data_IF_127793795136
#
_entry.id   IF_127793795136
#
_cell.length_a   1.000
_cell.length_b   1.000
_cell.length_c   1.000
_cell.angle_alpha   90.00
_cell.angle_beta   90.00
_cell.angle_gamma   90.00
#
_symmetry.space_group_name_H-M   'P 1'
#
loop_
_entity.id
_entity.type
_entity.pdbx_description
1 polymer ?
#
# COMPACT_ATOMS: atom_id res chain seq x y z
N UNK A 1 -13.88 14.34 -9.92
CA UNK A 1 -15.31 14.08 -11.05
C UNK A 1 -14.54 15.80 -11.93
N UNK A 2 -15.68 15.65 -12.96
CA UNK A 2 -15.26 17.04 -13.72
C UNK A 2 -15.88 17.72 -13.23
N UNK A 3 -16.30 17.91 -12.29
CA UNK A 3 -17.31 19.05 -11.37
C UNK A 3 -16.07 19.64 -10.28
N UNK A 4 -15.61 18.87 -9.88
CA UNK A 4 -14.09 19.49 -9.23
C UNK A 4 -13.31 20.25 -10.17
N UNK A 5 -12.85 19.49 -10.96
CA UNK A 5 -11.83 20.52 -11.85
C UNK A 5 -12.28 21.49 -12.37
N UNK A 6 -13.16 21.96 -12.84
CA UNK A 6 -14.54 22.93 -13.29
C UNK A 6 -14.54 23.93 -11.74
N UNK A 7 -14.85 23.63 -10.58
CA UNK A 7 -14.70 24.49 -9.68
C UNK A 7 -13.31 24.95 -9.29
N UNK A 8 -11.95 23.65 -9.31
CA UNK A 8 -10.61 24.42 -9.43
C UNK A 8 -10.38 25.50 -10.47
N UNK A 9 -10.65 25.16 -11.49
CA UNK A 9 -10.52 26.47 -12.77
C UNK A 9 -11.10 27.67 -12.51
N UNK A 10 -12.47 27.62 -11.67
CA UNK A 10 -13.65 28.75 -11.55
C UNK A 10 -12.75 29.41 -10.14
N UNK A 11 -11.89 28.85 -9.61
CA UNK A 11 -11.62 28.88 -8.18
C UNK A 11 -9.82 29.99 -8.76
N UNK A 12 -9.90 30.15 -10.08
CA UNK A 12 -8.53 30.29 -10.25
C UNK A 12 -7.05 29.76 -10.29
N UNK A 13 -7.21 28.61 -9.62
CA UNK A 13 -5.88 27.76 -9.19
C UNK A 13 -5.40 27.60 -10.91
N UNK A 14 -6.13 27.63 -11.67
CA UNK A 14 -5.65 27.11 -12.99
C UNK A 14 -5.71 28.31 -14.13
N UNK A 15 -4.71 28.18 -14.73
CA UNK A 15 -4.53 29.83 -15.81
C UNK A 15 -5.74 29.37 -16.49
N UNK A 16 -6.73 30.79 -16.80
CA UNK A 16 -7.83 30.92 -17.43
C UNK A 16 -7.93 30.46 -19.20
N UNK A 17 -9.08 29.97 -19.84
CA UNK A 17 -8.79 29.99 -21.13
C UNK A 17 -8.50 28.43 -21.95
N UNK A 18 -7.93 28.71 -22.96
CA UNK A 18 -7.57 27.86 -23.72
C UNK A 18 -6.27 26.99 -23.13
N UNK A 19 -5.43 27.52 -22.27
CA UNK A 19 -4.12 27.22 -21.58
C UNK A 19 -4.69 26.46 -20.88
N UNK A 20 -5.40 26.63 -19.71
CA UNK A 20 -5.70 26.25 -18.89
C UNK A 20 -7.01 24.42 -18.91
N UNK A 21 -7.37 24.56 -19.88
CA UNK A 21 -8.30 24.01 -20.70
C UNK A 21 -7.00 22.54 -21.27
N UNK A 22 -5.94 22.68 -21.56
CA UNK A 22 -5.10 22.27 -22.53
C UNK A 22 -4.46 21.46 -21.44
N UNK A 23 -4.48 21.97 -19.80
CA UNK A 23 -3.36 21.90 -18.89
C UNK A 23 -4.66 21.02 -18.01
N UNK A 24 -5.71 20.97 -18.08
CA UNK A 24 -6.78 20.13 -17.40
C UNK A 24 -6.96 18.67 -18.15
N UNK A 25 -6.86 18.93 -19.02
CA UNK A 25 -6.43 17.77 -20.14
C UNK A 25 -5.13 16.80 -19.69
N UNK A 26 -4.07 17.44 -19.89
CA UNK A 26 -2.66 17.27 -19.59
C UNK A 26 -2.68 16.34 -18.33
N UNK A 27 -3.47 16.54 -17.16
CA UNK A 27 -3.49 16.32 -15.86
C UNK A 27 -4.55 15.30 -15.61
N UNK A 28 -5.38 15.21 -16.40
CA UNK A 28 -6.59 13.91 -16.72
C UNK A 28 -6.21 12.80 -17.26
N UNK A 29 -5.40 13.15 -18.79
CA UNK A 29 -5.57 12.17 -19.28
C UNK A 29 -4.80 10.46 -18.63
N UNK A 30 -3.29 11.14 -17.81
CA UNK A 30 -2.88 9.90 -17.04
C UNK A 30 -4.31 9.30 -15.70
N UNK A 31 -5.06 9.94 -15.50
CA UNK A 31 -6.49 9.79 -13.95
C UNK A 31 -6.95 8.41 -14.76
N UNK A 32 -7.48 8.92 -16.14
CA UNK A 32 -8.51 7.91 -16.77
C UNK A 32 -8.10 6.37 -16.91
N UNK A 33 -6.98 6.42 -17.36
CA UNK A 33 -6.62 4.57 -17.32
C UNK A 33 -5.88 4.23 -16.22
N UNK A 34 -5.62 5.45 -14.84
CA UNK A 34 -5.71 4.86 -13.22
C UNK A 34 -7.11 4.13 -12.99
N UNK A 35 -8.29 5.01 -13.23
CA UNK A 35 -9.20 4.61 -12.81
C UNK A 35 -9.82 3.59 -13.81
N UNK A 36 -9.69 3.08 -14.98
CA UNK A 36 -9.48 2.17 -15.50
C UNK A 36 -9.41 0.94 -14.88
N UNK A 37 -8.02 0.89 -14.67
CA UNK A 37 -7.43 -0.37 -13.86
C UNK A 37 -7.78 0.21 -12.66
N UNK A 38 -8.21 0.46 -11.71
CA UNK A 38 -8.99 0.59 -10.57
C UNK A 38 -10.28 0.18 -10.44
N UNK A 39 -10.73 0.45 -11.30
CA UNK A 39 -12.44 -0.07 -11.59
C UNK A 39 -12.16 -1.31 -11.93
N UNK A 40 -11.59 -2.44 -12.79
CA UNK A 40 -10.95 -3.24 -13.50
C UNK A 40 -10.99 -4.25 -11.90
N UNK A 41 -9.78 -3.62 -10.79
CA UNK A 41 -9.66 -4.44 -10.16
C UNK A 41 -11.04 -4.32 -8.79
N UNK A 42 -11.68 -3.03 -8.83
CA UNK A 42 -12.50 -3.45 -7.99
C UNK A 42 -14.08 -4.32 -8.74
N UNK A 43 -13.46 -4.64 -9.79
CA UNK A 43 -14.87 -5.75 -10.41
C UNK A 43 -14.35 -7.19 -9.67
N UNK A 44 -12.97 -7.56 -9.64
CA UNK A 44 -12.46 -9.07 -9.07
C UNK A 44 -12.94 -8.69 -7.82
N UNK A 45 -13.09 -7.92 -6.76
CA UNK A 45 -13.67 -7.63 -5.33
C UNK A 45 -15.31 -7.01 -5.61
N UNK A 46 -15.97 -7.64 -5.62
CA UNK A 46 -17.36 -6.75 -5.83
C UNK A 46 -17.63 -6.76 -4.89
N UNK A 47 -18.00 -7.27 -3.51
CA UNK A 47 -18.21 -7.38 -2.50
C UNK A 47 -17.82 -6.68 -1.25
N UNK A 48 -18.55 -5.04 -1.24
CA UNK A 48 -18.06 -4.34 0.12
C UNK A 48 -18.55 -4.83 1.04
N UNK A 49 -17.35 -4.61 2.24
CA UNK A 49 -17.73 -4.85 3.77
C UNK A 49 -18.08 -4.01 4.10
N UNK A 50 -19.40 -4.12 4.86
CA UNK A 50 -19.94 -2.98 5.17
C UNK A 50 -19.09 -2.29 7.04
N UNK A 51 -18.86 -3.37 7.34
CA UNK A 51 -17.83 -2.95 8.67
C UNK A 51 -16.82 -3.00 8.48
N UNK A 52 -16.00 -1.94 9.70
CA UNK A 52 -14.31 -2.19 9.47
C UNK A 52 -14.02 -3.57 11.16
N UNK A 53 -12.64 -3.30 10.77
CA UNK A 53 -12.50 -4.92 11.40
C UNK A 53 -11.24 -4.03 12.27
N UNK A 54 -11.48 -4.90 13.36
CA UNK A 54 -10.70 -3.71 14.88
C UNK A 54 -9.30 -4.79 14.55
N UNK A 55 -8.23 -4.53 14.57
CA UNK A 55 -6.50 -5.19 14.53
C UNK A 55 -6.42 -4.89 15.61
N UNK A 56 -5.83 -5.60 16.54
CA UNK A 56 -5.30 -5.79 17.62
C UNK A 56 -3.76 -6.79 17.75
N UNK A 57 -3.03 -6.32 18.05
CA UNK A 57 -1.77 -7.48 18.26
C UNK A 57 -1.00 -6.42 19.06
N UNK A 58 0.10 -7.32 20.38
CA UNK A 58 0.45 -7.06 21.38
C UNK A 58 2.10 -7.86 21.32
N UNK A 59 2.97 -7.10 21.41
CA UNK A 59 4.65 -8.09 21.48
C UNK A 59 5.14 -7.03 22.73
N UNK A 60 6.41 -7.97 23.21
CA UNK A 60 7.41 -7.83 24.54
C UNK A 60 8.84 -7.65 23.62
N UNK A 61 8.86 -6.27 23.91
CA UNK A 61 10.44 -6.03 23.31
C UNK A 61 11.17 -5.70 24.44
N UNK A 62 12.02 -5.74 24.09
CA UNK A 62 13.18 -5.56 25.86
C UNK A 62 12.17 -5.28 27.11
N UNK A 63 11.22 -6.66 27.37
CA UNK A 63 10.42 -6.03 28.73
C UNK A 63 9.22 -4.99 28.59
N UNK A 64 9.21 -4.15 28.04
CA UNK A 64 8.02 -3.18 27.58
C UNK A 64 7.04 -3.96 26.56
N UNK A 65 5.75 -3.40 27.08
CA UNK A 65 4.40 -4.24 26.12
C UNK A 65 4.27 -3.34 25.18
N UNK A 66 4.60 -3.20 23.64
CA UNK A 66 3.90 -2.51 22.56
C UNK A 66 2.86 -3.35 21.65
N UNK A 67 2.12 -2.24 21.81
CA UNK A 67 0.39 -2.69 21.04
C UNK A 67 0.19 -1.52 19.75
N UNK A 68 -0.37 -2.33 18.67
CA UNK A 68 -0.38 -2.13 18.04
C UNK A 68 -2.31 -2.04 17.87
N UNK A 69 -2.76 -0.81 17.49
CA UNK A 69 -4.88 -0.79 17.95
C UNK A 69 -5.03 -0.04 16.45
N UNK A 70 -6.21 -0.21 15.70
CA UNK A 70 -6.54 -0.01 15.10
C UNK A 70 -8.21 -0.27 13.89
N UNK A 71 -8.34 0.19 12.90
CA UNK A 71 -9.22 0.09 12.73
C UNK A 71 -9.07 -0.79 10.59
N UNK A 72 -9.53 -1.84 10.85
CA UNK A 72 -8.97 -2.00 9.24
C UNK A 72 -10.32 -1.61 8.42
N UNK A 73 -10.84 -0.16 7.32
CA UNK A 73 -11.45 -0.43 6.07
C UNK A 73 -11.12 -1.03 5.20
N UNK A 74 -12.21 -0.53 4.36
CA UNK A 74 -12.54 -1.17 2.66
C UNK A 74 -12.25 -2.75 2.49
N UNK A 75 -12.52 -3.25 2.97
CA UNK A 75 -12.23 -4.98 3.32
C UNK A 75 -13.32 -5.18 2.12
N UNK A 76 -13.47 -6.47 1.51
CA UNK A 76 -14.32 -6.71 0.06
C UNK A 76 -13.72 -7.66 -0.12
N UNK A 77 -15.04 -9.11 -0.60
CA UNK A 77 -14.70 -10.34 -0.99
C UNK A 77 -14.61 -10.41 -2.86
N UNK A 78 -14.63 -11.61 -2.95
CA UNK A 78 -14.79 -11.93 -4.17
C UNK A 78 -15.81 -12.65 -4.60
N UNK A 79 -16.28 -12.89 -5.82
CA UNK A 79 -17.45 -14.35 -5.95
C UNK A 79 -17.37 -15.35 -5.18
N UNK A 80 -15.66 -15.95 -5.02
CA UNK A 80 -15.48 -17.08 -4.53
C UNK A 80 -15.55 -16.56 -2.89
N UNK A 81 -15.56 -15.85 -2.36
CA UNK A 81 -16.14 -15.64 -1.17
C UNK A 81 -14.63 -15.49 -0.29
N UNK A 82 -13.38 -15.19 -0.87
CA UNK A 82 -11.79 -14.73 -0.56
C UNK A 82 -12.39 -13.78 0.26
N UNK A 83 -11.64 -12.92 1.21
CA UNK A 83 -11.09 -11.24 1.47
C UNK A 83 -10.11 -10.72 0.51
N UNK A 84 -10.42 -9.30 0.27
CA UNK A 84 -9.53 -8.80 0.02
C UNK A 84 -9.63 -7.02 -0.36
N UNK A 85 -8.55 -6.69 -0.48
CA UNK A 85 -8.49 -4.76 -0.34
C UNK A 85 -7.85 -4.28 -1.73
N UNK A 86 -8.64 -3.61 -1.91
CA UNK A 86 -7.92 -2.59 -3.42
C UNK A 86 -8.06 -1.25 -2.79
N UNK A 87 -6.75 -0.90 -2.95
CA UNK A 87 -6.12 0.19 -2.54
C UNK A 87 -5.19 1.48 -3.76
N UNK A 88 -5.63 2.75 -3.77
CA UNK A 88 -5.32 3.60 -4.69
C UNK A 88 -4.57 4.33 -4.59
N UNK A 89 -2.85 4.09 -4.96
CA UNK A 89 -2.16 5.02 -4.51
C UNK A 89 -1.66 5.87 -5.43
N UNK A 90 -1.79 7.78 -5.01
CA UNK A 90 -1.46 8.50 -5.75
C UNK A 90 0.01 8.40 -6.24
N UNK A 91 1.07 7.65 -5.63
CA UNK A 91 2.41 8.14 -6.12
C UNK A 91 2.68 6.85 -7.24
N UNK A 92 3.34 7.10 -8.21
CA UNK A 92 4.04 6.13 -8.91
C UNK A 92 4.68 4.75 -8.05
N UNK A 93 4.33 3.48 -8.68
CA UNK A 93 4.88 2.37 -8.03
C UNK A 93 6.08 1.83 -8.59
N UNK A 94 6.09 2.10 -9.72
CA UNK A 94 7.35 2.01 -10.86
C UNK A 94 8.01 3.26 -11.52
N UNK A 95 9.38 3.42 -11.35
CA UNK A 95 10.07 4.38 -11.92
C UNK A 95 11.29 3.71 -12.68
N UNK A 96 11.42 4.20 -13.84
CA UNK A 96 12.40 3.81 -15.25
C UNK A 96 12.52 1.77 -14.67
N UNK A 97 10.91 1.35 -15.27
CA UNK A 97 11.13 -0.19 -15.22
C UNK A 97 11.31 -0.96 -13.86
N UNK A 98 11.87 -0.10 -12.72
CA UNK A 98 11.89 -0.51 -10.90
C UNK A 98 10.77 -0.53 -10.32
N UNK A 99 10.13 -1.26 -9.61
CA UNK A 99 9.36 -1.34 -8.34
C UNK A 99 10.04 -0.43 -7.10
N UNK A 100 9.61 0.81 -6.88
CA UNK A 100 9.37 1.73 -5.56
C UNK A 100 9.23 1.18 -4.00
N UNK A 101 9.93 -0.06 -3.91
CA UNK A 101 10.15 -0.93 -2.60
C UNK A 101 9.50 -0.04 -1.92
N UNK A 102 9.94 1.29 -1.22
CA UNK A 102 9.84 2.07 -0.20
C UNK A 102 8.67 2.89 -0.10
N UNK A 103 7.91 2.63 -1.20
CA UNK A 103 6.35 3.07 -1.53
C UNK A 103 5.21 1.79 -0.64
N UNK A 104 5.80 0.86 -0.92
CA UNK A 104 4.95 -0.73 -0.67
C UNK A 104 5.08 -0.78 0.56
N UNK A 105 6.31 -0.09 1.71
CA UNK A 105 6.19 -0.37 3.22
C UNK A 105 4.72 -0.58 3.84
N UNK A 106 4.55 0.92 3.51
CA UNK A 106 2.51 1.00 4.37
C UNK A 106 1.76 -0.09 4.14
N UNK A 107 1.72 0.16 2.55
CA UNK A 107 0.24 -0.93 2.10
C UNK A 107 0.99 -2.77 2.75
N UNK A 108 1.93 -2.65 2.79
CA UNK A 108 2.79 -4.16 3.26
C UNK A 108 2.49 -4.43 4.90
N UNK A 109 2.75 -3.33 5.73
CA UNK A 109 2.37 -3.27 6.95
C UNK A 109 0.73 -3.63 7.03
N UNK A 110 -0.11 -2.46 7.01
CA UNK A 110 -1.51 -2.89 6.86
C UNK A 110 -2.14 -4.28 6.25
N UNK A 111 -1.18 -4.83 5.14
CA UNK A 111 -1.48 -5.96 5.04
C UNK A 111 -1.43 -6.89 5.73
N UNK A 112 -0.14 -7.31 6.51
CA UNK A 112 0.32 -8.18 7.31
C UNK A 112 -0.53 -7.93 8.53
N UNK A 113 -1.23 -6.96 8.72
CA UNK A 113 -1.88 -6.18 10.20
C UNK A 113 -3.24 -6.89 9.85
N UNK A 114 -3.65 -7.33 8.45
CA UNK A 114 -5.02 -7.53 8.06
C UNK A 114 -5.35 -8.88 8.75
N UNK A 115 -4.06 -9.71 8.36
CA UNK A 115 -4.12 -11.16 8.83
C UNK A 115 -4.16 -11.45 10.12
N UNK A 116 -3.84 -10.55 11.35
CA UNK A 116 -4.35 -10.54 12.11
C UNK A 116 -6.09 -10.96 12.77
N UNK A 117 -6.87 -10.76 11.89
CA UNK A 117 -8.06 -11.54 12.02
C UNK A 117 -8.21 -12.64 11.48
N UNK A 118 -7.45 -13.19 11.46
CA UNK A 118 -7.72 -14.65 11.16
C UNK A 118 -7.80 -15.13 10.12
N UNK A 119 -8.11 -14.00 8.64
CA UNK A 119 -8.69 -14.36 7.79
C UNK A 119 -7.50 -14.49 6.67
N UNK A 120 -7.23 -15.24 5.74
CA UNK A 120 -6.15 -15.23 4.62
C UNK A 120 -6.67 -13.82 3.87
N UNK A 121 -5.73 -12.67 3.55
CA UNK A 121 -6.34 -11.80 2.36
C UNK A 121 -5.37 -11.49 1.27
N UNK A 122 -6.02 -10.71 0.18
CA UNK A 122 -5.02 -10.37 -0.71
C UNK A 122 -5.15 -8.66 -0.61
N UNK A 123 -4.02 -8.27 -1.13
CA UNK A 123 -4.28 -6.46 -1.02
C UNK A 123 -3.82 -6.34 -2.23
N UNK A 124 -4.75 -5.20 -3.38
CA UNK A 124 -4.02 -4.80 -4.37
C UNK A 124 -3.70 -3.37 -4.91
N UNK A 125 -3.24 -2.85 -4.76
CA UNK A 125 -2.31 -1.58 -4.68
C UNK A 125 -2.03 -1.02 -6.11
N UNK A 126 -2.83 -0.34 -6.76
CA UNK A 126 -3.25 0.39 -7.88
C UNK A 126 -3.04 1.92 -8.08
N UNK A 127 -1.56 1.82 -8.86
CA UNK A 127 -1.25 3.61 -8.92
C UNK A 127 -0.96 4.02 -10.92
N UNK A 128 -0.99 5.32 -10.68
CA UNK A 128 -0.62 5.72 -12.20
C UNK A 128 0.24 4.84 -13.05
N UNK A 129 1.24 4.26 -12.17
CA UNK A 129 2.58 3.85 -12.96
C UNK A 129 3.31 2.48 -11.85
N UNK A 130 2.01 1.14 -12.68
CA UNK A 130 2.68 -0.42 -11.96
C UNK A 130 1.13 -0.13 -11.08
N UNK A 131 1.08 -1.79 -10.93
CA UNK A 131 -0.11 -2.15 -9.84
C UNK A 131 0.91 -3.28 -9.31
N UNK A 132 0.15 -4.00 -7.76
CA UNK A 132 1.09 -4.92 -6.78
C UNK A 132 -0.07 -5.34 -6.09
N UNK A 133 0.18 -6.55 -6.39
CA UNK A 133 -0.59 -7.53 -5.66
C UNK A 133 0.07 -8.45 -4.74
N UNK A 134 -0.37 -8.24 -3.39
CA UNK A 134 0.48 -8.91 -1.93
C UNK A 134 -0.72 -9.90 -2.03
N UNK A 135 -0.12 -11.17 -2.05
CA UNK A 135 -0.20 -12.58 -1.52
C UNK A 135 -0.90 -12.59 -0.23
N UNK A 136 -1.87 -13.75 -0.05
CA UNK A 136 -1.80 -13.91 1.27
C UNK A 136 -0.88 -14.57 2.20
N UNK A 137 -0.37 -13.87 3.04
CA UNK A 137 0.69 -14.97 3.97
C UNK A 137 0.53 -15.56 4.77
N UNK A 138 1.50 -16.67 4.87
CA UNK A 138 1.13 -18.31 5.82
C UNK A 138 0.70 -18.16 6.99
N UNK A 139 0.28 -18.63 7.34
CA UNK A 139 -0.12 -18.44 9.09
C UNK A 139 1.27 -18.39 10.20
N UNK A 140 1.19 -17.17 11.12
CA UNK A 140 2.33 -16.91 11.72
C UNK A 140 3.28 -16.16 11.04
N UNK A 141 3.23 -15.91 9.45
CA UNK A 141 3.89 -14.83 9.36
C UNK A 141 3.54 -13.18 9.09
N UNK A 142 2.42 -12.96 9.54
CA UNK A 142 2.06 -11.74 10.48
C UNK A 142 2.45 -11.46 10.89
N UNK A 143 2.42 -12.06 12.28
CA UNK A 143 2.76 -11.91 14.05
C UNK A 143 4.15 -11.50 13.92
N UNK A 144 4.95 -12.75 13.27
CA UNK A 144 6.46 -12.69 12.91
C UNK A 144 7.09 -11.10 12.41
N UNK A 145 6.52 -10.71 11.34
CA UNK A 145 6.75 -9.83 10.81
C UNK A 145 6.31 -8.04 11.28
N UNK A 146 5.32 -8.42 11.98
CA UNK A 146 5.11 -7.01 12.84
C UNK A 146 5.84 -6.97 14.03
N UNK A 147 5.98 -8.26 14.55
CA UNK A 147 6.79 -8.31 15.76
C UNK A 147 8.31 -7.57 15.50
N UNK A 148 9.05 -7.91 14.53
CA UNK A 148 10.03 -7.38 13.73
C UNK A 148 10.08 -6.14 13.57
N UNK A 149 8.90 -5.41 13.05
CA UNK A 149 9.31 -4.23 12.76
C UNK A 149 8.26 -3.48 13.90
N UNK A 150 7.95 -3.91 15.01
CA UNK A 150 7.70 -3.34 16.44
C UNK A 150 8.97 -3.14 17.47
N UNK A 151 9.82 -4.37 17.34
CA UNK A 151 11.24 -3.97 17.54
C UNK A 151 12.02 -3.35 17.13
N UNK A 152 12.02 -3.33 15.43
CA UNK A 152 13.10 -2.06 15.03
C UNK A 152 12.01 -0.73 15.06
N UNK A 153 11.01 -0.40 15.43
CA UNK A 153 10.46 0.75 15.54
C UNK A 153 10.49 1.24 16.55
N UNK A 154 10.84 0.64 17.95
CA UNK A 154 11.44 1.00 19.10
C UNK A 154 12.49 1.20 19.68
N UNK A 155 13.48 1.00 18.52
CA UNK A 155 15.04 0.81 18.47
C UNK A 155 14.83 2.04 18.20
N UNK A 156 14.41 2.49 16.82
CA UNK A 156 14.26 4.26 16.11
C UNK A 156 13.81 5.20 16.79
N UNK A 157 12.99 4.55 18.11
CA UNK A 157 12.30 5.43 18.81
C UNK A 157 13.43 5.77 19.54
N UNK A 158 14.39 5.18 20.05
CA UNK A 158 15.69 5.78 20.74
C UNK A 158 16.79 5.82 20.33
N UNK A 159 16.59 5.58 19.46
CA UNK A 159 18.22 6.06 18.42
C UNK A 159 18.24 6.01 16.79
N UNK A 160 18.82 6.73 16.32
CA UNK A 160 18.64 7.08 14.60
C UNK A 160 18.94 4.99 14.04
N UNK A 161 18.13 4.80 13.36
CA UNK A 161 18.26 3.53 12.70
C UNK A 161 19.45 3.50 11.52
N UNK A 162 20.36 2.94 10.98
CA UNK A 162 21.33 3.12 10.29
C UNK A 162 20.33 2.68 8.60
N UNK A 163 19.10 3.17 8.38
CA UNK A 163 18.46 2.99 7.89
C UNK A 163 17.57 3.76 7.24
N UNK A 164 17.98 3.87 5.53
CA UNK A 164 17.50 4.72 4.93
C UNK A 164 16.63 3.39 4.01
N UNK A 165 15.36 3.52 3.98
CA UNK A 165 14.28 2.71 2.71
C UNK A 165 15.22 3.10 1.66
N UNK A 166 15.09 3.56 0.91
CA UNK A 166 15.73 4.10 -0.47
C UNK A 166 16.70 2.86 -0.54
N UNK A 167 17.79 3.28 -0.17
CA UNK A 167 19.19 2.51 0.22
C UNK A 167 18.93 1.43 0.65
N UNK A 168 17.66 0.91 1.71
CA UNK A 168 18.20 -0.50 1.45
C UNK A 168 17.70 -1.64 0.63
N UNK A 169 16.66 -0.92 -0.05
CA UNK A 169 15.68 -1.51 -1.51
C UNK A 169 16.98 -1.27 -2.94
N UNK A 170 17.68 -0.21 -2.88
CA UNK A 170 18.70 -0.44 -3.85
C UNK A 170 19.95 -1.58 -3.54
N UNK A 171 20.51 -1.53 -2.08
CA UNK A 171 21.02 -2.82 -1.24
C UNK A 171 20.89 -3.82 -2.00
N UNK A 172 19.59 -4.41 -1.70
CA UNK A 172 18.59 -5.52 -1.77
C UNK A 172 18.59 -5.96 -3.65
N UNK A 173 18.23 -4.65 -4.23
CA UNK A 173 17.94 -5.33 -5.74
C UNK A 173 19.92 -5.01 -6.31
N UNK A 174 20.79 -4.61 -5.39
CA UNK A 174 22.03 -4.91 -6.35
C UNK A 174 22.50 -6.18 -5.83
N UNK A 175 22.15 -7.08 -5.06
CA UNK A 175 22.42 -8.39 -4.12
C UNK A 175 21.51 -9.31 -4.03
N UNK A 176 20.95 -10.00 -5.40
CA UNK A 176 20.14 -10.85 -5.59
C UNK A 176 20.10 -12.41 -5.11
N UNK A 177 21.39 -12.85 -5.15
CA UNK A 177 22.55 -13.97 -4.91
C UNK A 177 22.40 -14.13 -3.48
N UNK A 178 22.47 -13.26 -2.19
CA UNK A 178 22.31 -13.02 -1.12
C UNK A 178 21.15 -13.13 -0.48
N UNK A 179 19.89 -13.05 -1.09
CA UNK A 179 18.99 -13.00 -0.33
C UNK A 179 18.81 -14.75 -0.60
N UNK A 180 18.85 -15.40 -1.75
CA UNK A 180 18.52 -17.15 -2.28
C UNK A 180 19.20 -17.91 -1.85
N UNK A 181 20.71 -17.11 -0.83
CA UNK A 181 21.35 -18.37 0.19
C UNK A 181 21.26 -18.15 1.57
N UNK A 182 20.27 -16.95 1.72
CA UNK A 182 19.62 -17.39 3.16
C UNK A 182 18.51 -17.62 3.24
N UNK A 183 17.72 -18.35 2.04
CA UNK A 183 16.61 -19.41 2.30
C UNK A 183 14.97 -18.41 2.34
N UNK A 184 15.33 -16.98 1.81
CA UNK A 184 13.82 -16.12 1.99
C UNK A 184 13.29 -16.11 0.58
N UNK A 185 12.57 -16.88 0.27
CA UNK A 185 11.50 -17.14 -0.66
C UNK A 185 10.45 -16.09 -0.16
#
# INVERSE_FOLDING_TARGET
QPAELLAVVAGGDLARGGFGEVLAEELMAPMDELFQRYAAALSRWPLVSAEEEEIRFAVTVDGEALQIADWLAGLRRNSAGARGRVVLEASDLVTNGEYRGERLIGHWLTHAAAHLAGEAMTTEVISKVGEVTLAPLAAGQAENHLATFLTAWQQGMRRPLPLAAKTAFAWLRAMPSALAAHGVD
#
